data_IF_238593750422
#
_entry.id   IF_238593750422
#
_cell.length_a   1.000
_cell.length_b   1.000
_cell.length_c   1.000
_cell.angle_alpha   90.00
_cell.angle_beta   90.00
_cell.angle_gamma   90.00
#
_symmetry.space_group_name_H-M   'P 1'
#
loop_
_entity.id
_entity.type
_entity.pdbx_description
1 polymer ?
#
# COMPACT_ATOMS: atom_id res chain seq x y z
N UNK A 1 -18.14 12.21 0.31
CA UNK A 1 -18.94 11.78 1.60
C UNK A 1 -18.81 12.98 2.00
N UNK A 2 -19.67 13.95 2.54
CA UNK A 2 -20.28 15.51 3.34
C UNK A 2 -19.25 14.85 4.63
N UNK A 3 -18.47 15.87 4.69
CA UNK A 3 -17.96 15.94 6.29
C UNK A 3 -18.98 15.67 7.21
N UNK A 4 -19.20 14.92 8.49
CA UNK A 4 -20.44 14.54 9.01
C UNK A 4 -20.80 16.00 9.83
N UNK A 5 -19.81 16.77 9.76
CA UNK A 5 -20.05 18.62 10.19
C UNK A 5 -18.64 18.89 10.29
N UNK A 6 -18.28 20.41 9.33
CA UNK A 6 -17.28 21.12 9.39
C UNK A 6 -17.00 21.84 11.25
N UNK A 7 -16.36 21.51 11.56
CA UNK A 7 -15.95 21.84 12.98
C UNK A 7 -15.33 23.79 12.28
N UNK A 8 -15.82 24.43 12.97
CA UNK A 8 -15.68 26.17 12.73
C UNK A 8 -15.07 25.95 14.25
N UNK A 9 -13.68 26.53 14.81
CA UNK A 9 -13.37 26.64 16.12
C UNK A 9 -13.24 26.29 16.77
N UNK A 10 -13.36 24.88 16.46
CA UNK A 10 -13.05 23.52 17.94
C UNK A 10 -14.44 23.50 18.66
N UNK A 11 -15.24 23.52 18.34
CA UNK A 11 -16.47 23.17 19.28
C UNK A 11 -17.99 23.84 18.21
N UNK A 12 -19.03 22.20 18.82
CA UNK A 12 -20.21 22.30 18.00
C UNK A 12 -21.03 23.16 18.74
N UNK A 13 -21.36 23.76 17.78
CA UNK A 13 -23.42 24.74 17.43
C UNK A 13 -23.96 23.28 18.62
N UNK A 14 -25.31 24.33 18.94
CA UNK A 14 -26.38 23.16 19.72
C UNK A 14 -27.10 22.46 18.17
N UNK A 15 -27.29 23.53 17.25
CA UNK A 15 -27.73 22.78 15.91
C UNK A 15 -26.97 21.79 15.51
N UNK A 16 -25.32 21.61 15.32
CA UNK A 16 -24.76 20.99 15.05
C UNK A 16 -24.59 19.90 15.90
N UNK A 17 -24.86 19.75 17.46
CA UNK A 17 -25.20 18.34 18.24
C UNK A 17 -25.92 17.84 18.00
N UNK A 18 -27.42 18.44 17.79
CA UNK A 18 -28.85 17.80 17.43
C UNK A 18 -28.20 17.15 16.29
N UNK A 19 -28.46 17.55 14.89
CA UNK A 19 -27.71 16.81 13.55
C UNK A 19 -26.95 15.62 14.20
N UNK A 20 -25.95 15.91 14.60
CA UNK A 20 -24.89 14.67 14.91
C UNK A 20 -25.79 13.18 15.98
N UNK A 21 -26.98 14.35 16.66
CA UNK A 21 -27.69 12.49 17.32
C UNK A 21 -28.41 12.05 15.83
N UNK A 22 -28.96 12.62 15.14
CA UNK A 22 -29.41 12.27 13.96
C UNK A 22 -28.93 11.72 12.31
N UNK A 23 -27.32 11.40 12.51
CA UNK A 23 -26.71 10.52 11.96
C UNK A 23 -27.23 9.31 11.34
N UNK A 24 -27.38 9.01 10.13
CA UNK A 24 -27.83 6.93 10.14
C UNK A 24 -26.82 6.45 10.41
N UNK A 25 -26.65 4.87 10.71
CA UNK A 25 -26.12 4.16 11.60
C UNK A 25 -24.67 4.05 10.88
N UNK A 26 -24.80 3.55 9.34
CA UNK A 26 -24.13 3.35 8.62
C UNK A 26 -23.11 4.40 7.93
N UNK A 27 -23.79 6.21 8.55
CA UNK A 27 -22.92 6.71 8.11
C UNK A 27 -21.76 7.02 8.89
N UNK A 28 -22.32 6.81 10.21
CA UNK A 28 -21.01 6.78 11.81
C UNK A 28 -20.47 5.57 11.74
N UNK A 29 -20.67 4.77 11.53
CA UNK A 29 -19.78 3.21 10.84
C UNK A 29 -18.97 3.84 9.90
N UNK A 30 -19.16 4.00 8.57
CA UNK A 30 -18.23 4.59 7.90
C UNK A 30 -17.10 5.56 8.39
N UNK A 31 -17.52 6.42 8.98
CA UNK A 31 -17.18 7.49 9.02
C UNK A 31 -15.78 7.00 10.19
N UNK A 32 -16.46 6.06 11.27
CA UNK A 32 -15.42 5.63 12.46
C UNK A 32 -13.81 4.57 11.54
N UNK A 33 -14.08 4.40 10.48
CA UNK A 33 -13.28 3.77 9.71
C UNK A 33 -12.14 5.18 8.99
N UNK A 34 -11.00 5.04 10.31
CA UNK A 34 -10.55 6.36 9.86
C UNK A 34 -9.64 6.56 8.57
N UNK A 35 -9.27 5.03 8.11
CA UNK A 35 -8.58 4.86 7.03
C UNK A 35 -9.38 4.86 5.78
N UNK A 36 -9.27 6.16 4.87
CA UNK A 36 -9.96 6.61 3.59
C UNK A 36 -10.06 5.09 2.54
N UNK A 37 -8.75 4.74 2.45
CA UNK A 37 -9.09 3.82 1.12
C UNK A 37 -10.45 2.60 1.63
N UNK A 38 -9.53 2.01 3.10
CA UNK A 38 -10.44 1.05 3.34
C UNK A 38 -12.01 1.39 3.80
N UNK A 39 -12.22 2.87 4.26
CA UNK A 39 -14.01 3.21 4.68
C UNK A 39 -14.26 2.98 2.35
N UNK A 40 -13.75 3.56 1.74
CA UNK A 40 -14.23 3.19 0.26
C UNK A 40 -14.30 1.96 0.16
N UNK A 41 -13.66 0.79 0.18
CA UNK A 41 -13.69 -0.66 -0.12
C UNK A 41 -14.47 -0.81 0.75
N UNK A 42 -14.93 -0.99 1.86
CA UNK A 42 -15.93 -1.41 2.65
C UNK A 42 -17.24 -1.34 2.22
N UNK A 43 -16.94 0.45 2.25
CA UNK A 43 -18.63 0.90 1.30
C UNK A 43 -19.41 0.12 0.05
N UNK A 44 -18.14 -0.14 -0.32
CA UNK A 44 -18.15 -0.93 -2.18
C UNK A 44 -18.39 -2.45 -1.54
N UNK A 45 -17.76 -3.18 -0.47
CA UNK A 45 -18.25 -3.96 -0.43
C UNK A 45 -19.63 -4.67 0.45
N UNK A 46 -19.86 -3.85 1.13
CA UNK A 46 -21.32 -3.91 2.13
C UNK A 46 -22.40 -3.43 0.87
N UNK A 47 -22.33 -2.56 -0.28
CA UNK A 47 -22.96 -2.48 -1.13
C UNK A 47 -23.14 -3.57 -2.50
N UNK A 48 -22.11 -3.80 -2.55
CA UNK A 48 -22.19 -5.23 -3.00
C UNK A 48 -22.90 -7.02 -2.44
N UNK A 49 -22.43 -6.49 -1.29
CA UNK A 49 -23.23 -7.72 -0.21
C UNK A 49 -25.13 -7.24 -0.08
N UNK A 50 -25.03 -6.03 0.01
CA UNK A 50 -26.25 -5.57 0.20
C UNK A 50 -27.89 -5.49 -1.27
N UNK A 51 -27.01 -5.70 -2.74
CA UNK A 51 -27.25 -5.96 -3.93
C UNK A 51 -27.33 -7.66 -3.95
N UNK A 52 -26.51 -8.27 -3.60
CA UNK A 52 -26.89 -9.68 -3.74
C UNK A 52 -28.02 -10.14 -2.80
N UNK A 53 -28.45 -9.73 -2.01
CA UNK A 53 -29.59 -10.15 -0.60
C UNK A 53 -30.86 -9.28 -1.54
N UNK A 54 -30.63 -8.38 -2.66
CA UNK A 54 -31.67 -7.58 -2.56
C UNK A 54 -31.94 -6.48 -1.37
N UNK A 55 -31.47 -6.33 -0.40
CA UNK A 55 -32.27 -4.92 0.71
C UNK A 55 -31.88 -3.95 -0.12
N UNK A 56 -33.25 -3.70 0.46
CA UNK A 56 -33.51 -2.07 0.17
C UNK A 56 -33.58 -1.41 0.94
N UNK A 57 -33.87 -1.62 2.89
CA UNK A 57 -33.30 -0.77 3.43
C UNK A 57 -32.75 -1.37 4.75
N UNK A 58 -32.13 -0.46 5.34
CA UNK A 58 -30.80 -1.11 6.92
C UNK A 58 -31.21 -1.81 7.33
N UNK A 59 -32.96 -1.68 7.76
CA UNK A 59 -33.38 -2.72 8.84
C UNK A 59 -33.80 -4.06 8.71
N UNK A 60 -32.98 -4.71 7.06
CA UNK A 60 -33.64 -5.65 6.64
C UNK A 60 -32.15 -6.15 6.76
N UNK A 61 -31.05 -5.77 7.53
CA UNK A 61 -29.74 -6.30 7.66
C UNK A 61 -29.88 -7.37 8.88
N UNK A 62 -31.23 -6.79 9.80
CA UNK A 62 -31.55 -7.80 11.01
C UNK A 62 -32.25 -9.47 10.35
N UNK A 63 -32.49 -9.47 9.10
CA UNK A 63 -32.99 -10.52 8.92
C UNK A 63 -31.71 -11.59 8.02
N UNK A 64 -30.76 -10.71 8.21
CA UNK A 64 -29.52 -11.94 7.70
C UNK A 64 -28.35 -12.66 8.72
N UNK A 65 -28.37 -13.79 8.15
CA UNK A 65 -27.97 -15.10 8.95
C UNK A 65 -26.85 -15.60 8.47
N UNK A 66 -25.88 -16.24 9.27
CA UNK A 66 -24.41 -17.19 8.75
C UNK A 66 -24.89 -18.04 7.34
N UNK A 67 -26.22 -18.70 7.25
CA UNK A 67 -26.35 -19.24 5.96
C UNK A 67 -26.44 -18.24 4.62
N UNK A 68 -26.75 -16.66 4.96
CA UNK A 68 -26.71 -15.63 3.30
C UNK A 68 -25.31 -15.34 3.42
N UNK A 69 -24.30 -15.18 4.97
CA UNK A 69 -23.02 -14.93 4.26
C UNK A 69 -22.31 -16.13 3.77
N UNK A 70 -22.38 -17.17 4.10
CA UNK A 70 -22.05 -18.75 3.45
C UNK A 70 -22.32 -18.63 1.59
N UNK A 71 -23.05 -18.67 1.28
CA UNK A 71 -23.88 -18.10 -0.06
C UNK A 71 -23.21 -17.20 -0.35
N UNK A 72 -23.38 -16.08 0.80
CA UNK A 72 -22.50 -14.56 -0.62
C UNK A 72 -20.74 -15.30 -0.93
N UNK A 73 -20.42 -16.16 0.27
CA UNK A 73 -18.92 -16.65 -0.04
C UNK A 73 -18.59 -17.31 -1.14
N UNK A 74 -19.58 -18.46 -1.05
CA UNK A 74 -19.01 -19.36 -2.46
C UNK A 74 -19.71 -18.70 -3.94
N UNK A 75 -20.55 -18.03 -3.69
CA UNK A 75 -20.58 -17.02 -5.03
C UNK A 75 -19.49 -16.08 -5.28
N UNK A 76 -18.99 -15.58 -4.54
CA UNK A 76 -17.70 -14.96 -4.75
C UNK A 76 -16.28 -16.30 -5.57
N UNK A 77 -16.65 -17.12 -4.52
CA UNK A 77 -15.53 -18.36 -5.20
C UNK A 77 -16.00 -18.72 -6.33
N UNK A 78 -17.10 -18.83 -6.78
CA UNK A 78 -17.74 -19.30 -8.20
C UNK A 78 -17.34 -18.51 -9.24
N UNK A 79 -17.46 -16.86 -9.40
CA UNK A 79 -16.72 -15.52 -9.71
C UNK A 79 -15.31 -15.82 -9.65
N UNK A 80 -14.68 -16.74 -8.89
CA UNK A 80 -13.30 -16.94 -9.28
C UNK A 80 -12.39 -15.95 -8.40
N UNK A 81 -13.04 -15.00 -7.46
CA UNK A 81 -11.86 -14.48 -6.93
C UNK A 81 -10.85 -14.43 -6.14
N UNK A 82 -10.20 -13.73 -5.85
CA UNK A 82 -8.57 -14.18 -4.96
C UNK A 82 -9.12 -14.50 -3.85
N UNK A 83 -8.55 -15.21 -2.65
CA UNK A 83 -8.74 -15.42 -1.58
C UNK A 83 -8.55 -14.33 -0.44
N UNK A 84 -7.68 -13.32 -0.63
CA UNK A 84 -7.30 -11.76 -0.58
C UNK A 84 -8.77 -11.15 -0.56
N UNK A 85 -9.23 -10.47 -1.88
CA UNK A 85 -10.43 -10.54 -2.09
C UNK A 85 -11.68 -10.81 -0.99
N UNK A 86 -12.02 -12.24 -0.85
CA UNK A 86 -12.76 -12.68 -0.49
C UNK A 86 -13.20 -12.08 1.01
N UNK A 87 -11.42 -12.77 1.45
CA UNK A 87 -11.21 -12.35 2.86
C UNK A 87 -11.94 -11.11 3.50
N UNK A 88 -11.43 -9.95 2.91
CA UNK A 88 -11.23 -8.33 2.76
C UNK A 88 -12.78 -8.51 2.86
N UNK A 89 -13.72 -9.03 1.68
CA UNK A 89 -14.95 -8.67 1.75
C UNK A 89 -15.71 -9.20 2.79
N UNK A 90 -15.36 -10.00 3.52
CA UNK A 90 -15.94 -10.95 4.86
C UNK A 90 -15.98 -10.21 5.97
N UNK A 91 -14.44 -9.46 6.28
CA UNK A 91 -14.19 -8.53 6.96
C UNK A 91 -14.39 -7.10 6.86
N UNK A 92 -15.24 -6.61 5.59
CA UNK A 92 -16.31 -5.32 5.99
C UNK A 92 -17.44 -5.79 6.68
N UNK A 93 -18.02 -6.97 6.02
CA UNK A 93 -19.55 -7.23 6.42
C UNK A 93 -18.91 -7.72 8.25
N UNK A 94 -18.30 -8.26 8.53
CA UNK A 94 -17.90 -8.60 10.12
C UNK A 94 -18.00 -6.78 10.64
N UNK A 95 -16.92 -6.37 10.31
CA UNK A 95 -17.10 -5.12 11.00
C UNK A 95 -18.36 -4.01 11.05
N UNK A 96 -19.25 -4.37 9.49
CA UNK A 96 -20.54 -3.52 10.08
C UNK A 96 -21.30 -4.54 10.95
N UNK A 97 -21.11 -5.68 11.02
CA UNK A 97 -22.74 -6.14 12.19
C UNK A 97 -21.99 -6.65 13.48
N UNK A 98 -20.26 -6.05 13.55
CA UNK A 98 -19.88 -5.76 14.88
C UNK A 98 -20.70 -4.73 15.56
N UNK A 99 -20.17 -3.61 14.33
CA UNK A 99 -20.90 -2.54 14.93
C UNK A 99 -22.50 -2.32 15.13
N UNK A 100 -23.04 -3.27 14.30
CA UNK A 100 -25.18 -3.64 14.22
C UNK A 100 -25.06 -4.07 15.52
N UNK A 101 -24.12 -4.85 16.31
CA UNK A 101 -24.32 -5.45 17.45
C UNK A 101 -24.07 -4.68 19.00
N UNK A 102 -23.06 -3.83 18.63
CA UNK A 102 -23.02 -2.62 19.66
C UNK A 102 -24.07 -1.47 19.89
N UNK A 103 -25.01 -1.52 18.64
CA UNK A 103 -26.18 -0.48 19.01
C UNK A 103 -27.30 -1.24 19.42
N UNK A 104 -27.51 -2.49 19.42
CA UNK A 104 -28.21 -3.33 19.64
C UNK A 104 -29.13 -3.85 18.47
N UNK A 105 -28.96 -3.25 17.50
CA UNK A 105 -29.36 -3.73 16.00
C UNK A 105 -29.88 -5.29 15.51
N UNK A 106 -28.70 -6.05 15.73
CA UNK A 106 -28.74 -7.39 15.59
C UNK A 106 -28.21 -8.28 16.66
N UNK A 107 -28.78 -9.42 17.18
CA UNK A 107 -28.55 -9.94 18.45
C UNK A 107 -26.87 -10.61 18.35
N UNK A 108 -26.47 -10.70 17.06
CA UNK A 108 -25.04 -11.55 16.65
C UNK A 108 -24.59 -11.22 15.35
N UNK A 109 -23.15 -11.50 15.15
CA UNK A 109 -22.02 -11.53 14.10
C UNK A 109 -22.39 -12.88 13.05
N UNK A 110 -23.56 -12.29 12.25
CA UNK A 110 -23.60 -13.81 10.98
C UNK A 110 -22.20 -14.26 10.49
N UNK A 111 -21.17 -12.83 10.42
CA UNK A 111 -20.15 -13.30 9.72
C UNK A 111 -18.95 -14.73 10.85
N UNK A 112 -19.10 -14.28 11.76
CA UNK A 112 -18.82 -15.24 13.21
C UNK A 112 -18.89 -16.78 12.54
N UNK A 113 -17.74 -17.41 12.83
CA UNK A 113 -17.83 -18.71 12.38
C UNK A 113 -17.29 -19.32 11.18
N UNK A 114 -17.97 -18.05 10.27
CA UNK A 114 -17.95 -18.74 8.07
C UNK A 114 -16.34 -19.20 8.36
N UNK A 115 -16.04 -19.57 7.54
CA UNK A 115 -14.44 -20.33 7.34
C UNK A 115 -14.39 -19.05 5.67
N UNK A 116 -12.97 -18.75 6.33
CA UNK A 116 -12.49 -17.94 5.12
C UNK A 116 -11.59 -18.83 4.17
N UNK A 117 -11.56 -18.39 3.15
CA UNK A 117 -10.38 -19.10 2.26
C UNK A 117 -9.29 -19.14 2.34
N UNK A 118 -8.57 -19.77 2.40
CA UNK A 118 -6.85 -20.26 2.55
C UNK A 118 -6.36 -19.31 1.87
N UNK A 119 -5.13 -17.90 2.49
CA UNK A 119 -4.57 -17.56 1.54
C UNK A 119 -3.26 -18.43 1.12
N UNK A 120 -2.56 -18.75 0.18
CA UNK A 120 -1.39 -19.79 -0.02
C UNK A 120 -0.31 -18.68 -0.14
N UNK A 121 -0.03 -18.97 1.50
CA UNK A 121 0.92 -17.68 1.49
C UNK A 121 2.47 -18.30 1.04
N UNK A 122 3.23 -19.06 0.51
CA UNK A 122 4.01 -19.25 0.87
C UNK A 122 5.20 -19.12 -0.23
N UNK A 123 4.41 -18.21 -1.09
CA UNK A 123 4.97 -17.76 -2.35
C UNK A 123 4.91 -16.26 -2.45
N UNK A 124 5.29 -15.32 -2.14
CA UNK A 124 4.62 -13.89 -2.86
C UNK A 124 4.51 -13.91 -4.31
N UNK A 125 2.95 -13.36 -4.45
CA UNK A 125 2.45 -13.67 -5.57
C UNK A 125 3.35 -12.28 -6.83
N UNK A 126 3.90 -11.53 -6.10
CA UNK A 126 3.93 -10.21 -6.62
C UNK A 126 5.26 -10.75 -7.43
N UNK A 127 6.13 -10.67 -8.49
CA UNK A 127 6.78 -10.53 -9.34
C UNK A 127 8.10 -10.05 -8.45
N UNK A 128 9.42 -9.89 -8.69
CA UNK A 128 10.59 -9.70 -8.59
C UNK A 128 11.37 -10.03 -9.56
N UNK A 129 11.89 -8.80 -10.13
CA UNK A 129 13.25 -8.58 -11.25
C UNK A 129 14.43 -9.22 -10.74
N UNK A 130 14.88 -10.24 -12.01
CA UNK A 130 16.53 -10.32 -11.54
C UNK A 130 17.34 -9.17 -11.63
N UNK A 131 18.67 -9.38 -11.33
CA UNK A 131 19.38 -7.85 -11.43
C UNK A 131 19.54 -7.98 -12.76
N UNK A 132 19.55 -8.09 -13.88
CA UNK A 132 19.64 -7.68 -14.86
C UNK A 132 18.46 -6.78 -15.61
N UNK A 133 17.05 -7.51 -14.93
CA UNK A 133 15.69 -6.77 -15.15
C UNK A 133 15.75 -5.66 -14.35
N UNK A 134 16.15 -5.23 -13.68
CA UNK A 134 16.57 -4.20 -12.09
C UNK A 134 17.22 -3.22 -13.00
N UNK A 135 18.49 -3.54 -13.45
CA UNK A 135 19.34 -3.02 -14.18
C UNK A 135 18.88 -2.00 -15.82
N UNK A 136 18.23 -3.35 -16.66
CA UNK A 136 17.56 -2.19 -18.11
C UNK A 136 16.97 -1.61 -17.19
N UNK A 137 15.68 -2.14 -16.78
CA UNK A 137 14.59 -0.78 -16.18
C UNK A 137 15.19 0.43 -14.99
N UNK A 138 16.46 0.25 -14.67
CA UNK A 138 16.55 1.45 -14.47
C UNK A 138 17.49 2.60 -14.68
N UNK A 139 18.04 2.01 -16.15
CA UNK A 139 18.53 2.25 -17.30
C UNK A 139 17.72 2.86 -18.49
N UNK A 140 16.81 2.51 -18.48
CA UNK A 140 15.39 2.79 -19.53
C UNK A 140 15.09 4.53 -19.69
N UNK A 141 15.08 4.94 -18.45
CA UNK A 141 14.53 6.74 -18.80
C UNK A 141 15.70 7.08 -19.40
N UNK A 142 15.34 7.92 -20.55
CA UNK A 142 16.40 9.15 -21.03
C UNK A 142 16.52 10.14 -20.18
N UNK A 143 18.55 10.18 -19.76
CA UNK A 143 18.95 11.35 -19.41
C UNK A 143 19.33 12.94 -19.76
N UNK A 144 18.98 12.79 -20.92
CA UNK A 144 18.74 14.35 -22.21
C UNK A 144 17.36 14.98 -21.64
N UNK A 145 16.64 14.89 -20.36
CA UNK A 145 15.09 15.73 -19.41
C UNK A 145 14.89 15.35 -18.51
N UNK A 146 14.67 16.51 -17.68
CA UNK A 146 14.84 16.39 -16.05
C UNK A 146 13.59 15.68 -15.73
N UNK A 147 12.52 15.56 -16.88
CA UNK A 147 11.39 14.08 -16.88
C UNK A 147 12.45 12.57 -16.27
N UNK A 148 13.48 12.76 -17.73
CA UNK A 148 13.95 11.18 -17.66
C UNK A 148 14.75 11.03 -16.32
N UNK A 149 15.61 12.22 -16.05
CA UNK A 149 16.58 11.77 -14.51
C UNK A 149 15.50 11.91 -13.42
N UNK A 150 14.17 12.69 -13.51
CA UNK A 150 13.34 12.29 -12.34
C UNK A 150 13.09 10.94 -12.18
N UNK A 151 12.28 10.17 -13.32
CA UNK A 151 11.78 9.01 -13.10
C UNK A 151 12.98 8.32 -13.08
N UNK A 152 14.42 8.11 -13.27
CA UNK A 152 15.11 7.29 -13.11
C UNK A 152 15.84 7.66 -11.52
N UNK A 153 16.04 8.95 -10.65
CA UNK A 153 15.72 8.92 -9.21
C UNK A 153 15.02 7.79 -8.73
N UNK A 154 13.26 8.08 -9.12
CA UNK A 154 12.30 7.56 -8.50
C UNK A 154 12.63 5.89 -8.52
N UNK A 155 12.66 5.96 -9.48
CA UNK A 155 13.40 3.36 -10.45
C UNK A 155 14.31 3.39 -9.08
N UNK A 156 15.25 4.11 -9.15
CA UNK A 156 16.92 3.84 -7.83
C UNK A 156 16.07 4.07 -6.46
N UNK A 157 15.15 4.76 -6.43
CA UNK A 157 14.86 5.04 -5.06
C UNK A 157 13.61 3.75 -4.83
N UNK A 158 12.83 3.46 -5.43
CA UNK A 158 12.38 2.14 -5.42
C UNK A 158 12.91 0.82 -4.92
N UNK A 159 13.71 0.77 -6.18
CA UNK A 159 14.88 -0.65 -6.27
C UNK A 159 15.78 -1.09 -4.74
N UNK A 160 16.58 0.14 -4.87
CA UNK A 160 17.29 0.75 -3.56
C UNK A 160 16.98 0.22 -2.03
N UNK A 161 15.46 0.91 -1.84
CA UNK A 161 15.38 1.20 -0.63
C UNK A 161 13.54 0.46 -0.40
N UNK A 162 13.27 -0.32 -1.27
CA UNK A 162 11.93 -1.01 -0.95
C UNK A 162 10.76 0.14 -0.46
N UNK A 163 10.48 1.60 -0.59
CA UNK A 163 10.00 1.96 -0.22
C UNK A 163 8.37 1.54 -0.44
N UNK A 164 7.06 1.62 -0.24
CA UNK A 164 5.84 1.34 -0.73
C UNK A 164 5.42 2.79 -1.25
N UNK A 165 4.32 2.04 -2.29
CA UNK A 165 4.27 3.38 -3.48
C UNK A 165 3.61 4.74 -2.90
N UNK A 166 2.72 4.32 -1.88
CA UNK A 166 2.60 6.26 -1.28
C UNK A 166 3.93 6.26 -0.34
N UNK A 167 4.30 5.52 -0.01
CA UNK A 167 5.93 6.55 0.94
C UNK A 167 6.71 6.97 0.21
N UNK A 168 7.27 6.86 -1.22
CA UNK A 168 7.52 7.37 -1.85
C UNK A 168 7.00 8.85 -2.73
N UNK A 169 5.64 8.69 -2.59
CA UNK A 169 4.92 9.97 -3.08
C UNK A 169 4.74 10.83 -1.71
N UNK A 170 4.93 10.19 -0.75
CA UNK A 170 4.78 11.49 0.48
C UNK A 170 6.24 12.35 0.94
N UNK A 171 7.46 11.54 0.27
CA UNK A 171 8.62 11.98 0.60
C UNK A 171 8.46 13.65 0.33
N UNK A 172 9.31 14.56 0.98
CA UNK A 172 9.81 15.58 0.94
C UNK A 172 11.01 15.96 1.07
N UNK A 173 11.71 16.77 0.47
CA UNK A 173 13.17 17.23 0.54
C UNK A 173 13.29 17.39 1.98
N UNK A 174 12.74 17.83 3.09
CA UNK A 174 13.30 17.75 3.98
C UNK A 174 13.78 16.38 4.91
N UNK A 175 12.75 15.22 4.41
CA UNK A 175 12.98 14.22 5.32
C UNK A 175 14.12 13.42 4.35
N UNK A 176 15.25 13.96 3.47
CA UNK A 176 16.39 13.45 3.76
C UNK A 176 17.11 14.34 4.49
N UNK A 177 17.76 13.45 5.37
CA UNK A 177 18.02 13.66 6.21
C UNK A 177 19.78 13.20 6.77
N UNK A 178 21.17 14.16 7.68
CA UNK A 178 22.34 13.03 7.63
C UNK A 178 22.33 12.66 8.93
N UNK A 179 22.48 11.86 9.02
CA UNK A 179 22.53 10.93 10.63
C UNK A 179 23.56 10.00 10.45
N UNK A 180 24.95 10.47 11.52
CA UNK A 180 26.02 9.91 12.06
C UNK A 180 27.22 10.06 10.06
N UNK A 181 26.79 11.17 9.54
CA UNK A 181 27.22 11.02 8.71
C UNK A 181 26.70 10.13 7.34
N UNK A 182 26.04 9.70 7.46
CA UNK A 182 25.37 9.03 6.28
C UNK A 182 23.66 9.63 6.24
N UNK A 183 23.14 9.87 4.56
CA UNK A 183 22.04 10.77 3.90
C UNK A 183 21.03 9.30 4.56
N UNK A 184 19.67 9.26 5.33
CA UNK A 184 18.88 8.60 5.31
C UNK A 184 17.41 8.99 4.31
N UNK A 185 16.76 8.56 3.91
CA UNK A 185 14.76 8.92 4.28
C UNK A 185 14.94 8.51 5.80
N UNK A 186 13.99 9.80 6.01
CA UNK A 186 12.68 9.51 6.95
C UNK A 186 11.60 9.26 6.38
N UNK A 187 10.94 7.80 6.77
CA UNK A 187 9.79 7.24 6.04
C UNK A 187 8.83 7.64 6.98
N UNK A 188 7.63 7.76 6.86
CA UNK A 188 6.63 7.83 7.51
C UNK A 188 6.00 6.51 7.15
N UNK A 189 5.65 5.64 7.92
CA UNK A 189 5.04 4.43 7.18
C UNK A 189 3.31 4.26 8.29
N UNK A 190 2.24 3.20 7.81
CA UNK A 190 1.42 3.15 8.51
C UNK A 190 1.26 3.14 10.13
N UNK A 191 0.42 4.04 10.35
CA UNK A 191 0.17 4.15 11.90
C UNK A 191 0.89 5.21 12.31
N UNK A 192 1.26 6.16 11.42
CA UNK A 192 2.44 7.41 11.80
C UNK A 192 4.03 6.88 12.07
N UNK A 193 4.05 5.53 12.07
CA UNK A 193 5.32 4.65 12.18
C UNK A 193 6.29 5.57 11.90
N UNK A 194 7.91 6.24 11.93
CA UNK A 194 8.85 6.64 11.42
C UNK A 194 9.80 5.75 11.42
N UNK A 195 10.30 5.32 9.94
CA UNK A 195 11.63 4.62 10.17
C UNK A 195 13.21 5.37 9.08
N UNK A 196 14.24 4.78 9.42
CA UNK A 196 14.66 5.68 9.01
C UNK A 196 15.52 4.75 8.23
N UNK A 197 16.05 5.02 6.29
CA UNK A 197 16.00 4.35 5.53
C UNK A 197 17.92 4.57 5.18
N UNK A 198 18.80 4.28 5.03
CA UNK A 198 20.10 4.25 4.34
C UNK A 198 20.30 4.48 2.91
N UNK A 199 20.21 6.31 2.47
CA UNK A 199 20.08 6.15 1.14
C UNK A 199 21.37 5.72 0.48
N UNK A 200 21.28 4.76 -0.41
CA UNK A 200 22.21 4.35 -1.50
C UNK A 200 23.33 5.41 -2.36
N UNK A 201 23.91 5.34 -2.21
CA UNK A 201 25.03 6.70 -3.19
C UNK A 201 24.47 6.15 -4.61
N UNK A 202 24.00 6.17 -5.23
CA UNK A 202 23.63 6.16 -6.68
C UNK A 202 22.27 6.92 -6.39
N UNK A 203 20.98 6.35 -5.84
CA UNK A 203 20.18 6.90 -5.28
C UNK A 203 20.01 8.14 -5.17
N UNK A 204 21.37 8.72 -4.06
CA UNK A 204 21.70 10.13 -3.89
C UNK A 204 22.08 10.88 -4.93
N UNK A 205 22.60 10.34 -5.41
CA UNK A 205 23.04 11.36 -6.40
C UNK A 205 21.96 11.59 -7.96
N UNK A 206 21.19 10.96 -7.68
CA UNK A 206 20.17 10.70 -8.72
C UNK A 206 19.30 11.93 -8.94
N UNK A 207 18.80 11.98 -7.48
CA UNK A 207 18.28 12.46 -6.68
C UNK A 207 18.88 14.03 -6.39
N UNK A 208 19.89 14.17 -6.10
CA UNK A 208 20.76 16.02 -6.14
C UNK A 208 20.63 16.07 -7.50
N UNK A 209 21.03 15.37 -8.61
CA UNK A 209 21.04 16.20 -9.82
C UNK A 209 19.72 16.35 -10.04
N UNK A 210 18.34 15.51 -9.30
CA UNK A 210 17.05 15.80 -10.62
C UNK A 210 16.71 17.31 -9.71
N UNK A 211 16.77 17.35 -8.03
CA UNK A 211 16.76 18.54 -7.30
C UNK A 211 17.30 19.77 -8.10
N UNK A 212 18.14 19.30 -8.50
CA UNK A 212 19.09 20.60 -9.06
C UNK A 212 18.80 21.22 -10.57
N UNK A 213 18.61 20.33 -11.52
CA UNK A 213 17.95 20.28 -12.55
C UNK A 213 16.19 20.65 -12.42
N UNK A 214 15.55 20.36 -11.59
CA UNK A 214 14.18 20.99 -11.12
C UNK A 214 14.05 22.39 -10.36
N UNK A 215 15.31 22.75 -10.07
CA UNK A 215 15.29 23.86 -9.33
C UNK A 215 14.65 24.16 -7.94
N UNK A 216 14.27 22.84 -6.86
CA UNK A 216 13.69 23.19 -6.09
C UNK A 216 14.20 22.41 -4.65
N UNK A 217 15.33 22.33 -4.85
CA UNK A 217 16.48 21.77 -3.61
C UNK A 217 16.18 22.31 -2.25
N UNK A 218 15.95 24.11 -2.72
CA UNK A 218 16.21 25.14 -1.33
C UNK A 218 14.79 24.77 -0.91
N UNK A 219 13.48 24.09 -1.78
CA UNK A 219 12.34 24.04 -0.57
C UNK A 219 12.14 22.47 -0.20
N UNK A 220 12.29 23.06 1.17
CA UNK A 220 12.76 21.42 2.24
C UNK A 220 11.27 20.86 2.62
N UNK A 221 10.47 21.68 2.48
CA UNK A 221 8.76 21.79 3.00
C UNK A 221 8.12 20.82 1.41
N UNK A 222 8.76 21.54 0.30
CA UNK A 222 8.20 20.67 -0.74
C UNK A 222 8.37 19.15 -1.69
N UNK A 223 7.38 18.62 -1.87
CA UNK A 223 7.03 17.39 -2.44
C UNK A 223 8.86 17.01 -2.92
N UNK A 224 9.43 15.92 -2.36
CA UNK A 224 10.38 15.63 -3.04
C UNK A 224 11.09 14.81 -4.49
N UNK A 225 9.61 14.45 -4.83
CA UNK A 225 9.28 14.11 -6.45
C UNK A 225 7.97 14.81 -6.95
N UNK A 226 7.89 15.52 -8.04
CA UNK A 226 7.20 16.20 -8.62
C UNK A 226 6.75 15.86 -10.01
N UNK A 227 5.40 16.13 -10.57
CA UNK A 227 5.33 16.23 -11.81
C UNK A 227 5.87 17.34 -12.88
N UNK A 228 6.07 16.87 -13.67
CA UNK A 228 7.04 17.91 -14.82
C UNK A 228 6.17 18.39 -15.42
N UNK A 229 5.35 17.79 -15.73
CA UNK A 229 4.14 18.20 -16.81
C UNK A 229 2.59 17.90 -16.09
N UNK A 230 1.63 18.90 -16.23
CA UNK A 230 0.31 18.47 -15.73
C UNK A 230 -0.62 19.62 -16.87
N UNK A 231 -1.10 18.79 -17.47
CA UNK A 231 -2.04 19.49 -18.66
C UNK A 231 -3.54 19.68 -18.06
N UNK A 232 -3.81 19.39 -16.78
CA UNK A 232 -4.93 19.23 -15.50
C UNK A 232 -5.42 20.30 -15.25
N UNK A 233 -4.32 20.50 -14.35
CA UNK A 233 -4.12 21.85 -13.28
C UNK A 233 -2.96 23.00 -13.71
N UNK A 234 -2.66 22.47 -14.17
CA UNK A 234 -0.68 23.11 -14.43
C UNK A 234 -0.12 23.52 -13.04
N UNK A 235 -0.73 22.82 -12.05
CA UNK A 235 0.30 22.95 -10.71
C UNK A 235 1.57 21.54 -10.94
N UNK A 236 2.43 22.00 -10.59
CA UNK A 236 3.72 21.11 -10.62
C UNK A 236 4.53 21.06 -9.08
N UNK A 237 3.74 22.02 -8.46
CA UNK A 237 4.87 22.31 -7.06
C UNK A 237 4.69 20.81 -6.00
N UNK A 238 2.84 20.06 -6.32
CA UNK A 238 2.43 19.01 -5.65
C UNK A 238 3.36 17.83 -5.77
N UNK A 239 3.28 16.78 -4.67
CA UNK A 239 3.61 15.11 -4.52
C UNK A 239 3.36 14.91 -5.83
N UNK A 240 4.01 13.89 -6.12
CA UNK A 240 3.54 12.77 -7.32
C UNK A 240 2.36 11.65 -7.25
N UNK A 241 1.35 11.71 -7.79
CA UNK A 241 0.29 10.77 -7.64
C UNK A 241 0.97 9.55 -7.51
N UNK A 242 -0.06 8.50 -6.82
CA UNK A 242 0.52 7.27 -6.72
C UNK A 242 -0.07 6.54 -8.32
N UNK A 243 -0.71 6.85 -8.42
CA UNK A 243 -1.36 6.10 -10.52
C UNK A 243 -0.55 7.12 -11.45
N UNK A 244 -0.24 7.53 -11.26
CA UNK A 244 0.68 8.31 -11.97
C UNK A 244 2.27 7.88 -12.34
N UNK A 245 2.77 7.87 -10.41
CA UNK A 245 3.66 7.12 -10.46
C UNK A 245 3.67 5.18 -11.62
N UNK A 246 2.90 4.93 -10.91
CA UNK A 246 2.40 3.09 -11.53
C UNK A 246 2.42 3.38 -13.41
N UNK A 247 1.39 4.78 -14.03
CA UNK A 247 1.19 4.28 -15.21
C UNK A 247 2.16 5.00 -16.11
N UNK A 248 2.83 5.82 -15.36
CA UNK A 248 3.86 6.59 -16.26
C UNK A 248 5.23 6.54 -16.16
N UNK A 249 5.78 5.70 -14.74
CA UNK A 249 7.02 4.94 -14.71
C UNK A 249 6.98 4.27 -14.90
N UNK A 250 6.56 2.99 -13.52
CA UNK A 250 7.05 1.69 -13.77
C UNK A 250 6.74 0.80 -14.78
N UNK A 251 4.70 1.37 -15.14
CA UNK A 251 4.54 0.53 -16.41
C UNK A 251 4.89 1.15 -18.33
N UNK A 252 5.25 2.43 -17.85
CA UNK A 252 6.37 3.01 -19.37
C UNK A 252 7.09 2.01 -19.47
N UNK A 253 7.97 2.25 -18.89
CA UNK A 253 9.41 1.56 -18.87
C UNK A 253 9.44 0.14 -18.53
N UNK A 254 9.00 -0.60 -18.03
CA UNK A 254 8.64 -1.69 -18.24
C UNK A 254 7.87 -2.04 -19.45
N UNK A 255 7.04 -1.30 -20.30
CA UNK A 255 6.77 -1.77 -21.52
C UNK A 255 7.98 -1.39 -22.82
N UNK A 256 8.79 -0.54 -22.26
CA UNK A 256 10.16 -0.40 -22.88
C UNK A 256 11.19 -1.29 -22.82
N UNK A 257 11.48 -1.55 -21.86
CA UNK A 257 12.48 -2.66 -21.56
C UNK A 257 11.81 -4.24 -21.58
N UNK A 258 10.69 -4.03 -22.51
CA UNK A 258 9.81 -5.78 -22.38
C UNK A 258 9.62 -6.24 -21.22
N UNK A 259 9.87 -5.94 -20.15
CA UNK A 259 9.49 -6.71 -18.47
C UNK A 259 8.21 -6.64 -18.47
N UNK A 260 7.15 -6.07 -19.21
CA UNK A 260 6.02 -6.39 -18.48
C UNK A 260 5.45 -7.58 -19.71
N UNK A 261 6.09 -8.09 -20.90
CA UNK A 261 5.89 -9.07 -21.36
C UNK A 261 6.80 -10.39 -20.73
N UNK A 262 7.69 -10.27 -20.02
CA UNK A 262 8.65 -11.34 -18.95
C UNK A 262 7.63 -11.34 -18.00
N UNK A 263 7.62 -10.69 -17.36
CA UNK A 263 7.05 -10.56 -15.78
C UNK A 263 5.75 -9.91 -16.18
N UNK A 264 4.95 -10.72 -15.81
CA UNK A 264 3.07 -10.53 -15.40
C UNK A 264 2.78 -10.13 -13.95
N UNK A 265 2.76 -8.92 -14.29
CA UNK A 265 2.11 -8.22 -13.52
C UNK A 265 2.58 -7.26 -12.85
N UNK A 266 3.46 -6.79 -13.27
CA UNK A 266 4.51 -5.89 -12.87
C UNK A 266 3.92 -4.37 -12.38
N UNK A 267 4.33 -3.91 -11.12
CA UNK A 267 4.01 -3.22 -10.34
C UNK A 267 4.64 -2.45 -9.53
N UNK A 268 4.21 -1.13 -9.00
CA UNK A 268 5.43 -0.88 -7.86
C UNK A 268 5.50 -1.77 -6.69
N UNK A 269 4.92 -2.24 -6.25
CA UNK A 269 5.53 -3.63 -5.55
C UNK A 269 6.34 -4.17 -5.54
N UNK A 270 6.07 -4.50 -6.99
CA UNK A 270 7.21 -5.17 -7.87
C UNK A 270 8.47 -4.93 -7.42
N UNK A 271 8.71 -3.50 -7.36
CA UNK A 271 10.02 -2.88 -6.82
C UNK A 271 10.70 -3.45 -5.55
N UNK A 272 9.33 -3.16 -4.60
CA UNK A 272 9.64 -3.44 -3.46
C UNK A 272 10.43 -5.12 -3.06
N UNK A 273 9.71 -6.45 -3.86
CA UNK A 273 9.55 -7.30 -3.96
C UNK A 273 11.32 -7.75 -4.16
N UNK A 274 11.84 -7.06 -5.48
CA UNK A 274 12.78 -7.04 -5.96
C UNK A 274 13.85 -6.65 -5.19
N UNK A 275 13.92 -5.53 -4.21
CA UNK A 275 14.39 -4.74 -3.14
C UNK A 275 14.81 -6.10 -2.48
N UNK A 276 13.54 -6.48 -1.65
CA UNK A 276 13.68 -7.53 -0.31
C UNK A 276 14.48 -9.14 -1.24
N UNK A 277 14.12 -9.70 -2.31
CA UNK A 277 14.56 -10.62 -2.60
C UNK A 277 16.17 -10.47 -3.06
N UNK A 278 16.55 -9.34 -3.49
CA UNK A 278 17.74 -9.08 -4.20
C UNK A 278 18.81 -9.07 -2.75
N UNK A 279 18.18 -7.95 -1.72
CA UNK A 279 19.03 -8.44 -0.24
C UNK A 279 18.87 -9.40 0.58
N UNK A 280 18.18 -10.16 0.45
CA UNK A 280 18.30 -11.59 0.91
C UNK A 280 18.94 -12.69 0.33
N UNK A 281 19.28 -12.99 -1.09
CA UNK A 281 19.87 -13.57 -2.13
C UNK A 281 21.13 -12.89 -2.09
N UNK A 282 21.82 -11.83 -1.34
CA UNK A 282 23.08 -11.43 -0.85
C UNK A 282 22.71 -11.07 0.88
N UNK A 283 22.92 -12.25 1.27
CA UNK A 283 22.84 -12.69 2.71
C UNK A 283 22.21 -11.53 3.22
N UNK A 284 22.14 -10.79 3.19
CA UNK A 284 21.67 -9.74 4.15
C UNK A 284 20.29 -10.41 5.04
N UNK A 285 20.20 -10.50 6.92
CA UNK A 285 19.42 -11.14 7.41
C UNK A 285 18.10 -10.44 7.20
N UNK A 286 16.95 -11.80 7.49
CA UNK A 286 15.74 -11.72 7.17
C UNK A 286 15.18 -10.53 8.80
N UNK A 287 15.30 -10.23 9.43
CA UNK A 287 15.19 -9.60 10.82
C UNK A 287 15.79 -8.04 10.26
N UNK A 288 17.15 -7.51 9.83
CA UNK A 288 17.23 -6.71 9.56
C UNK A 288 16.12 -6.18 7.95
N UNK A 289 16.05 -6.80 7.25
CA UNK A 289 15.32 -7.08 6.06
C UNK A 289 13.83 -6.57 6.11
N UNK A 290 13.15 -6.86 7.64
CA UNK A 290 11.96 -7.02 8.13
C UNK A 290 11.66 -5.17 8.09
N UNK A 291 12.75 -4.98 9.13
CA UNK A 291 12.68 -3.59 10.14
C UNK A 291 12.70 -2.54 8.84
N UNK A 292 14.19 -2.81 7.89
CA UNK A 292 14.48 -1.71 6.73
C UNK A 292 13.26 -1.91 5.98
N UNK A 293 12.14 -2.52 5.55
CA UNK A 293 11.14 -2.81 4.75
C UNK A 293 9.88 -2.16 5.81
N UNK A 294 9.47 -2.37 7.24
CA UNK A 294 9.04 -1.38 7.84
C UNK A 294 7.86 -2.69 8.03
N UNK A 295 7.95 -3.97 8.52
CA UNK A 295 6.61 -5.40 8.60
C UNK A 295 6.72 -5.19 9.87
N UNK A 296 5.42 -5.47 10.03
CA UNK A 296 4.95 -5.45 11.57
C UNK A 296 5.30 -7.13 11.85
N UNK A 297 5.42 -8.26 10.66
CA UNK A 297 5.22 -9.64 11.13
C UNK A 297 6.35 -9.81 9.76
N UNK A 298 7.28 -11.05 10.41
CA UNK A 298 7.90 -11.09 9.84
C UNK A 298 8.03 -12.60 8.33
N UNK A 299 6.82 -12.81 8.91
CA UNK A 299 5.76 -13.97 7.68
C UNK A 299 6.11 -12.96 6.60
N UNK A 300 5.36 -11.59 6.59
CA UNK A 300 5.72 -10.81 5.53
C UNK A 300 7.12 -10.58 4.41
N UNK A 301 7.93 -10.57 5.24
CA UNK A 301 9.36 -10.48 4.65
C UNK A 301 10.14 -11.78 4.28
N UNK A 302 9.06 -13.16 4.72
CA UNK A 302 9.46 -14.58 4.28
C UNK A 302 8.54 -14.75 2.83
N UNK A 303 7.75 -13.73 2.55
CA UNK A 303 7.19 -14.25 1.08
C UNK A 303 8.37 -13.51 0.24
N UNK A 304 9.56 -13.37 0.20
CA UNK A 304 10.61 -12.30 -0.17
C UNK A 304 11.34 -13.39 -0.39
N UNK A 305 11.69 -14.29 0.56
CA UNK A 305 12.85 -15.40 0.76
C UNK A 305 12.74 -16.02 -0.15
N UNK A 306 13.33 -16.43 -1.54
CA UNK A 306 13.30 -17.36 -2.54
C UNK A 306 14.43 -17.87 -2.44
N UNK A 307 15.19 -17.84 -1.89
CA UNK A 307 16.40 -18.79 -1.40
C UNK A 307 16.04 -20.28 -1.41
N UNK A 308 16.76 -21.17 -2.29
CA UNK A 308 16.00 -22.38 -2.28
C UNK A 308 17.33 -23.00 -0.67
N UNK A 309 16.88 -23.29 -0.01
CA UNK A 309 17.05 -24.25 1.26
C UNK A 309 18.59 -25.39 0.21
N UNK A 310 20.15 -25.08 1.05
CA UNK A 310 21.11 -25.96 0.31
C UNK A 310 20.99 -26.67 1.59
N UNK A 311 21.22 -28.02 1.52
CA UNK A 311 21.73 -28.68 2.40
C UNK A 311 22.45 -28.26 3.57
N UNK A 312 23.82 -27.78 3.22
CA UNK A 312 24.97 -27.08 3.62
C UNK A 312 24.15 -26.05 4.55
N UNK A 313 23.45 -25.22 4.51
CA UNK A 313 23.03 -24.32 5.00
C UNK A 313 21.81 -24.42 5.79
N UNK A 314 22.03 -26.05 5.97
CA UNK A 314 21.17 -26.63 7.75
C UNK A 314 21.48 -25.85 8.70
N UNK A 315 20.74 -25.30 9.90
CA UNK A 315 21.21 -25.24 10.81
C UNK A 315 21.48 -26.20 11.85
N UNK A 316 21.50 -27.25 11.58
CA UNK A 316 21.67 -28.67 11.95
C UNK A 316 23.86 -28.64 11.78
N UNK A 317 23.90 -28.23 10.74
CA UNK A 317 25.66 -27.89 10.91
C UNK A 317 26.45 -26.75 11.51
N UNK A 318 25.81 -25.99 12.34
CA UNK A 318 26.25 -24.50 13.33
C UNK A 318 25.52 -24.74 14.51
N UNK A 319 24.82 -25.93 15.26
CA UNK A 319 24.59 -26.84 16.26
C UNK A 319 25.89 -26.87 17.12
N UNK A 320 26.65 -26.57 17.73
CA UNK A 320 27.49 -26.98 18.71
C UNK A 320 27.47 -26.74 20.22
N UNK A 321 27.75 -27.86 20.66
CA UNK A 321 27.56 -28.38 22.52
C UNK A 321 28.74 -28.10 22.68
#
# INVERSE_FOLDING_TARGET
MKELVPLDKGSLTPAQVQMLADVPPELEWLANITNEKTRRAYKIDVSEFSRFLRLQKPEEFRAVTRAHIIAWRETLEQRKLSAPTIRRKLSALSSLFEYLCERNAVAGNPVDGVKRPMANSNEGSTPALSDAQARRLLDAPPEDSVKGIRDQAILATLLYHGLRREELCELRVKDIQSREGVKHFKVKGKGDKIRYVPLHPLAQRLIEQYLSLACHVTDSDGALFRPVRNNRTGELERSLNANSLYRNIVRKYGQVTGLNVEVNGLCVHSMRATAATNALSHEADIAKVQEWLGHANVSTTRLYDRRKTRPEDSPTFRVRY
#
